data_IF_696486420365
#
_entry.id   IF_696486420365
#
_cell.length_a   1.000
_cell.length_b   1.000
_cell.length_c   1.000
_cell.angle_alpha   90.00
_cell.angle_beta   90.00
_cell.angle_gamma   90.00
#
_symmetry.space_group_name_H-M   'P 1'
#
loop_
_entity.id
_entity.type
_entity.pdbx_description
1 polymer ?
#
# COMPACT_ATOMS: atom_id res chain seq x y z
N UNK A 1 -3.94 5.01 1.64
CA UNK A 1 -3.87 4.24 3.13
C UNK A 1 -3.90 2.63 3.31
N UNK A 2 -2.77 2.36 4.21
CA UNK A 2 -3.11 1.18 4.55
C UNK A 2 -3.09 1.20 5.79
N UNK A 3 -3.45 -0.29 6.58
CA UNK A 3 -3.99 -0.55 7.77
C UNK A 3 -2.88 -1.61 8.30
N UNK A 4 -2.27 -1.34 9.46
CA UNK A 4 -1.17 -2.49 9.93
C UNK A 4 -1.67 -2.82 11.17
N UNK A 5 -1.75 -4.20 11.88
CA UNK A 5 -2.11 -4.59 13.09
C UNK A 5 -0.77 -5.40 13.62
N UNK A 6 0.09 -4.36 14.12
CA UNK A 6 1.43 -3.95 15.00
C UNK A 6 1.32 -4.98 16.06
N UNK A 7 2.98 -5.73 16.43
CA UNK A 7 3.06 -6.54 17.71
C UNK A 7 2.41 -8.09 17.61
N UNK A 8 2.16 -8.61 15.91
CA UNK A 8 1.31 -9.92 15.79
C UNK A 8 2.50 -11.23 16.54
N UNK A 9 3.82 -10.43 16.90
CA UNK A 9 4.76 -11.71 17.69
C UNK A 9 3.53 -12.01 18.88
N UNK A 10 2.70 -11.05 19.65
CA UNK A 10 2.41 -11.33 21.19
C UNK A 10 1.37 -11.68 20.71
N UNK A 11 1.03 -13.15 20.34
CA UNK A 11 -0.29 -14.10 20.06
C UNK A 11 -1.02 -14.18 21.54
N UNK A 12 -0.49 -14.32 22.80
CA UNK A 12 -1.24 -14.92 23.70
C UNK A 12 -1.42 -13.29 24.33
N UNK A 13 -1.49 -12.50 24.16
CA UNK A 13 -2.26 -11.13 24.31
C UNK A 13 -2.97 -10.11 23.21
N UNK A 14 -3.16 -11.32 22.20
CA UNK A 14 -4.21 -10.91 20.94
C UNK A 14 -5.43 -10.51 21.42
N UNK A 15 -5.87 -9.26 21.20
CA UNK A 15 -6.98 -8.30 21.21
C UNK A 15 -8.00 -8.56 20.37
N UNK A 16 -7.13 -8.38 19.36
CA UNK A 16 -7.97 -8.11 17.90
C UNK A 16 -7.41 -9.16 17.28
N UNK A 17 -8.70 -10.16 16.33
CA UNK A 17 -8.62 -11.24 15.71
C UNK A 17 -8.16 -10.58 14.38
N UNK A 18 -7.50 -11.79 13.18
CA UNK A 18 -7.05 -10.92 11.46
C UNK A 18 -8.42 -10.56 10.89
N UNK A 19 -9.73 -11.85 11.26
CA UNK A 19 -10.66 -11.54 10.43
C UNK A 19 -11.68 -10.41 10.99
N UNK A 20 -11.42 -9.78 11.76
CA UNK A 20 -12.39 -8.29 12.45
C UNK A 20 -11.27 -7.48 11.69
N UNK A 21 -9.72 -7.58 11.93
CA UNK A 21 -9.10 -6.33 11.43
C UNK A 21 -9.43 -6.21 9.77
N UNK A 22 -9.50 -7.43 9.28
CA UNK A 22 -9.64 -7.69 7.58
C UNK A 22 -11.12 -6.75 7.35
N UNK A 23 -11.72 -7.40 8.23
CA UNK A 23 -12.97 -6.81 7.95
C UNK A 23 -13.07 -5.25 7.91
N UNK A 24 -12.97 -4.39 8.73
CA UNK A 24 -12.62 -2.99 8.88
C UNK A 24 -11.62 -2.68 8.07
N UNK A 25 -10.44 -3.14 7.11
CA UNK A 25 -9.60 -2.79 6.15
C UNK A 25 -10.15 -2.79 5.08
N UNK A 26 -11.53 -3.97 5.10
CA UNK A 26 -12.56 -4.01 3.56
C UNK A 26 -13.42 -2.68 3.89
N UNK A 27 -13.44 -2.38 4.78
CA UNK A 27 -15.09 -1.56 4.73
C UNK A 27 -14.62 -0.11 4.62
N UNK A 28 -12.98 0.12 4.64
CA UNK A 28 -12.11 1.65 4.34
C UNK A 28 -11.90 1.55 3.21
N UNK A 29 -11.94 0.36 2.26
CA UNK A 29 -11.30 -0.03 1.35
C UNK A 29 -9.84 0.60 1.27
N UNK A 30 -9.09 -0.48 2.67
CA UNK A 30 -7.57 -0.17 2.41
C UNK A 30 -7.06 -1.85 2.34
N UNK A 31 -5.65 -1.99 2.08
CA UNK A 31 -4.97 -3.04 2.46
C UNK A 31 -4.79 -3.05 4.22
N UNK A 32 -4.64 -4.23 4.19
CA UNK A 32 -4.42 -5.03 6.04
C UNK A 32 -3.17 -5.55 5.68
N UNK A 33 -2.09 -5.54 6.44
CA UNK A 33 -0.95 -6.24 7.05
C UNK A 33 -0.62 -6.22 8.78
N UNK A 34 -0.48 -7.82 9.10
CA UNK A 34 -0.43 -7.63 10.39
C UNK A 34 1.16 -7.58 10.41
N UNK A 35 1.93 -6.68 11.21
CA UNK A 35 3.73 -6.98 11.65
C UNK A 35 3.76 -6.79 12.46
N UNK A 36 4.99 -6.78 12.68
CA UNK A 36 5.87 -7.21 14.24
C UNK A 36 7.28 -6.39 13.46
N UNK A 37 7.76 -5.37 14.41
CA UNK A 37 8.25 -4.08 14.59
C UNK A 37 9.99 -5.06 14.91
N UNK A 38 9.38 -6.11 15.92
CA UNK A 38 10.27 -6.72 16.75
C UNK A 38 11.15 -8.00 16.07
N UNK A 39 9.89 -8.70 15.41
CA UNK A 39 10.58 -9.72 14.54
C UNK A 39 10.57 -9.58 13.20
N UNK A 40 10.13 -8.36 12.77
CA UNK A 40 10.53 -7.64 11.47
C UNK A 40 9.95 -8.63 10.25
N UNK A 41 8.48 -8.91 10.99
CA UNK A 41 7.77 -9.33 10.00
C UNK A 41 6.71 -8.46 9.24
N UNK A 42 6.62 -8.57 8.24
CA UNK A 42 5.70 -7.77 7.00
C UNK A 42 6.16 -6.17 7.03
N UNK A 43 7.25 -5.97 7.75
CA UNK A 43 7.47 -4.22 7.82
C UNK A 43 7.57 -3.72 6.52
N UNK A 44 8.21 -4.50 5.94
CA UNK A 44 8.62 -3.93 4.26
C UNK A 44 7.69 -4.25 3.33
N UNK A 45 7.13 -5.18 3.57
CA UNK A 45 5.53 -5.48 2.72
C UNK A 45 4.73 -4.17 2.73
N UNK A 46 3.88 -3.84 3.99
CA UNK A 46 3.58 -2.66 4.31
C UNK A 46 3.88 -0.94 3.79
N UNK A 47 5.08 -1.11 3.85
CA UNK A 47 6.10 0.19 3.28
C UNK A 47 5.85 0.34 1.95
N UNK A 48 5.80 -0.66 1.30
CA UNK A 48 5.87 -0.98 -0.23
C UNK A 48 4.65 -0.91 -0.68
N UNK A 49 3.49 -1.47 0.38
CA UNK A 49 2.04 -0.88 -0.48
C UNK A 49 2.04 0.00 -0.20
N UNK A 50 2.16 0.85 0.92
CA UNK A 50 1.73 2.45 1.17
C UNK A 50 2.36 3.23 0.00
N UNK A 51 3.51 3.10 -0.10
CA UNK A 51 4.20 3.80 -1.14
C UNK A 51 3.94 3.50 -2.95
N UNK A 52 3.46 2.18 -2.89
CA UNK A 52 2.44 1.77 -4.40
C UNK A 52 1.39 2.63 -4.43
N UNK A 53 0.47 3.26 -3.07
CA UNK A 53 -1.02 3.43 -3.57
C UNK A 53 -0.74 5.19 -3.01
N UNK A 54 0.35 5.65 -2.73
CA UNK A 54 0.57 7.25 -2.70
C UNK A 54 1.11 7.28 -4.18
N UNK A 55 2.09 6.67 -5.15
CA UNK A 55 1.98 6.44 -6.18
C UNK A 55 0.62 6.61 -7.44
N UNK A 56 -0.05 5.85 -6.90
CA UNK A 56 -1.46 5.43 -7.60
C UNK A 56 -2.29 6.81 -7.44
N UNK A 57 -2.54 7.70 -6.07
CA UNK A 57 -3.19 8.75 -5.68
C UNK A 57 -2.45 9.92 -6.93
N UNK A 58 -1.14 9.79 -7.08
CA UNK A 58 -0.59 10.94 -7.15
C UNK A 58 -0.79 10.86 -9.22
N UNK A 59 -0.57 9.76 -9.41
CA UNK A 59 -1.11 9.56 -11.26
C UNK A 59 -2.33 10.00 -11.50
N UNK A 60 -2.87 9.22 -10.51
CA UNK A 60 -4.77 9.68 -10.54
C UNK A 60 -4.93 11.44 -11.16
N UNK A 61 -4.39 11.95 -9.71
CA UNK A 61 -4.25 13.61 -9.66
C UNK A 61 -3.68 14.44 -10.99
N UNK A 62 -2.33 13.62 -11.68
CA UNK A 62 -2.07 13.81 -13.04
C UNK A 62 -2.22 13.46 -14.10
N UNK A 63 -3.74 14.19 -14.39
CA UNK A 63 -4.37 13.35 -15.44
C UNK A 63 -3.66 13.35 -17.16
N UNK A 64 -4.39 12.69 -18.03
CA UNK A 64 -3.56 12.03 -18.63
C UNK A 64 -2.43 12.65 -19.60
N UNK A 65 -0.93 12.59 -19.19
CA UNK A 65 -0.05 13.14 -20.09
C UNK A 65 -0.16 12.75 -21.72
N UNK A 66 -0.71 13.38 -22.66
CA UNK A 66 -0.68 13.19 -24.00
C UNK A 66 0.68 12.99 -24.12
N UNK A 67 0.67 11.69 -24.31
CA UNK A 67 2.06 11.43 -25.41
C UNK A 67 2.08 12.33 -26.58
N UNK A 68 2.71 13.17 -26.85
CA UNK A 68 2.72 13.95 -28.13
C UNK A 68 3.57 12.99 -28.70
N UNK A 69 2.94 12.98 -29.66
CA UNK A 69 3.28 12.13 -30.98
C UNK A 69 4.96 12.35 -30.93
N UNK A 70 6.02 12.23 -31.14
CA UNK A 70 7.65 12.50 -31.67
C UNK A 70 7.57 12.56 -32.92
N UNK A 71 7.54 13.85 -33.26
CA UNK A 71 7.81 14.08 -34.95
C UNK A 71 9.05 13.98 -35.25
N UNK A 72 9.47 12.72 -36.41
CA UNK A 72 11.02 12.28 -36.52
C UNK A 72 11.13 13.39 -37.13
N UNK A 73 12.56 13.54 -36.31
CA UNK A 73 13.67 14.53 -37.09
C UNK A 73 14.69 13.55 -38.47
N UNK A 74 13.86 13.97 -39.75
CA UNK A 74 14.91 13.72 -40.50
C UNK A 74 15.82 14.87 -40.98
N UNK A 75 17.02 14.36 -40.46
CA UNK A 75 18.43 14.97 -40.71
C UNK A 75 18.30 14.64 -42.52
N UNK A 76 18.21 16.27 -42.96
CA UNK A 76 18.93 15.75 -44.53
C UNK A 76 20.53 16.04 -44.42
#
# INVERSE_FOLDING_TARGET
MVLCGNKCDLEPQRQVTKVEAETVAKNWAVPFYETSALARINVEEAFYALVREIRKEVNVKKGPVKKGKGGGCKIL
#
